data_IF_663249719947
#
_entry.id   IF_663249719947
#
_cell.length_a   1.000
_cell.length_b   1.000
_cell.length_c   1.000
_cell.angle_alpha   90.00
_cell.angle_beta   90.00
_cell.angle_gamma   90.00
#
_symmetry.space_group_name_H-M   'P 1'
#
loop_
_entity.id
_entity.type
_entity.pdbx_description
1 polymer ?
#
# COMPACT_ATOMS: atom_id res chain seq x y z
N UNK A 1 -16.87 -59.63 -44.16
CA UNK A 1 -15.76 -58.84 -44.34
C UNK A 1 -16.07 -57.32 -43.36
N UNK A 2 -16.36 -56.61 -42.36
CA UNK A 2 -17.07 -55.70 -41.72
C UNK A 2 -15.78 -54.74 -41.63
N UNK A 3 -15.29 -53.57 -42.07
CA UNK A 3 -14.07 -52.57 -42.13
C UNK A 3 -14.66 -52.18 -40.46
N UNK A 4 -14.18 -51.96 -39.77
CA UNK A 4 -14.52 -51.09 -38.79
C UNK A 4 -13.68 -49.66 -38.64
N UNK A 5 -14.64 -48.60 -38.93
CA UNK A 5 -13.77 -47.23 -38.82
C UNK A 5 -13.68 -46.53 -37.76
N UNK A 6 -12.42 -46.69 -37.25
CA UNK A 6 -12.47 -45.44 -35.73
C UNK A 6 -12.38 -44.32 -35.95
N UNK A 7 -13.11 -43.44 -35.38
CA UNK A 7 -13.08 -41.99 -35.37
C UNK A 7 -12.35 -41.35 -34.18
N UNK A 8 -11.20 -40.95 -34.46
CA UNK A 8 -10.28 -40.50 -33.96
C UNK A 8 -11.65 -39.01 -33.61
N UNK A 9 -11.69 -38.75 -32.46
CA UNK A 9 -12.15 -37.44 -31.58
C UNK A 9 -11.12 -36.72 -30.87
N UNK A 10 -10.43 -35.77 -31.76
CA UNK A 10 -9.09 -34.87 -30.85
C UNK A 10 -10.21 -33.83 -30.45
N UNK A 11 -10.14 -34.14 -29.01
CA UNK A 11 -10.72 -33.24 -27.75
C UNK A 11 -9.44 -32.11 -27.65
N UNK A 12 -9.70 -30.76 -28.75
CA UNK A 12 -9.07 -29.98 -28.67
C UNK A 12 -9.21 -29.31 -26.34
N UNK A 13 -8.37 -29.19 -25.83
CA UNK A 13 -8.06 -28.90 -24.36
C UNK A 13 -7.64 -27.23 -24.70
N UNK A 14 -8.75 -26.50 -24.75
CA UNK A 14 -8.78 -24.53 -24.34
C UNK A 14 -8.41 -24.79 -23.42
N UNK A 15 -6.98 -24.23 -23.30
CA UNK A 15 -6.21 -24.07 -21.82
C UNK A 15 -6.77 -22.69 -22.05
N UNK A 16 -7.74 -21.57 -21.24
CA UNK A 16 -7.65 -20.39 -20.95
C UNK A 16 -6.73 -20.39 -19.83
N UNK A 17 -5.54 -19.45 -20.23
CA UNK A 17 -4.66 -18.77 -19.21
C UNK A 17 -5.61 -17.65 -18.85
N UNK A 18 -5.94 -17.91 -17.39
CA UNK A 18 -6.72 -16.46 -16.76
C UNK A 18 -5.36 -15.84 -16.48
N UNK A 19 -4.70 -15.31 -17.22
CA UNK A 19 -3.63 -13.79 -16.57
C UNK A 19 -4.35 -13.01 -15.93
N UNK A 20 -3.97 -12.84 -14.26
CA UNK A 20 -4.19 -12.25 -13.33
C UNK A 20 -4.00 -10.83 -14.03
N UNK A 21 -5.37 -9.97 -14.48
CA UNK A 21 -5.57 -8.87 -14.18
C UNK A 21 -5.35 -8.40 -13.15
N UNK A 22 -3.91 -7.70 -13.13
CA UNK A 22 -3.30 -6.98 -11.49
C UNK A 22 -4.21 -5.54 -11.73
N UNK A 23 -4.75 -5.38 -11.53
CA UNK A 23 -5.57 -4.08 -11.22
C UNK A 23 -4.76 -3.56 -10.71
N UNK A 24 -3.60 -2.82 -11.85
CA UNK A 24 -2.57 -1.47 -11.49
C UNK A 24 -3.52 -0.11 -11.22
N UNK A 25 -4.14 -0.32 -9.65
CA UNK A 25 -4.79 0.67 -9.27
C UNK A 25 -4.22 1.99 -10.10
N UNK A 26 -5.19 2.63 -10.60
CA UNK A 26 -4.91 3.90 -11.76
C UNK A 26 -4.54 4.82 -10.61
N UNK A 27 -4.29 4.62 -9.49
CA UNK A 27 -4.38 5.93 -8.25
C UNK A 27 -2.62 5.81 -7.95
N UNK A 28 -2.17 6.64 -7.93
CA UNK A 28 -0.57 7.50 -7.52
C UNK A 28 -0.60 8.09 -6.28
N UNK A 29 0.21 7.96 -5.46
CA UNK A 29 0.88 8.87 -4.21
C UNK A 29 1.59 9.99 -4.85
N UNK A 30 0.55 11.15 -4.21
CA UNK A 30 1.31 12.34 -4.67
C UNK A 30 2.37 13.53 -3.91
N UNK A 31 1.84 13.17 -2.74
CA UNK A 31 2.47 13.76 -1.41
C UNK A 31 2.29 12.68 -0.34
N UNK A 32 3.09 12.39 0.66
CA UNK A 32 3.08 12.29 1.66
C UNK A 32 3.33 13.58 2.68
N UNK A 33 2.70 13.70 3.72
CA UNK A 33 2.65 14.37 5.10
C UNK A 33 2.85 13.55 6.58
N UNK A 34 3.62 13.72 6.75
CA UNK A 34 4.25 13.35 8.43
C UNK A 34 4.09 14.53 9.60
N UNK A 35 3.43 14.05 10.74
CA UNK A 35 3.52 14.35 11.68
C UNK A 35 3.57 13.88 12.88
N UNK A 36 4.44 14.52 14.16
CA UNK A 36 4.36 13.27 15.20
C UNK A 36 4.84 14.58 16.39
N UNK A 37 5.00 13.88 17.29
CA UNK A 37 5.38 14.65 18.76
C UNK A 37 7.09 14.89 18.65
N UNK A 38 7.96 14.70 18.11
CA UNK A 38 9.13 14.91 17.52
C UNK A 38 9.26 15.74 16.52
N UNK A 39 8.84 16.32 16.04
CA UNK A 39 8.16 17.30 14.57
C UNK A 39 7.67 18.43 15.52
N UNK A 40 8.66 19.84 15.25
CA UNK A 40 8.00 21.33 15.32
C UNK A 40 7.08 21.69 14.67
N UNK A 41 7.01 21.01 12.79
CA UNK A 41 5.85 20.96 12.08
C UNK A 41 5.94 20.13 11.40
N UNK A 42 4.27 19.57 10.73
CA UNK A 42 4.44 18.70 9.58
C UNK A 42 5.33 18.77 8.41
N UNK A 43 5.90 17.45 8.16
CA UNK A 43 6.57 17.87 6.71
C UNK A 43 5.47 17.18 5.98
N UNK A 44 5.78 17.82 4.34
CA UNK A 44 5.86 17.52 3.46
C UNK A 44 6.56 16.35 2.35
N UNK A 45 6.16 15.98 1.99
CA UNK A 45 7.09 15.30 1.36
C UNK A 45 6.48 14.64 -0.56
N UNK A 46 7.67 15.14 -1.21
CA UNK A 46 7.34 15.55 -2.39
C UNK A 46 8.30 14.77 -3.67
N UNK A 47 8.72 14.10 -2.48
CA UNK A 47 10.13 13.22 -3.48
C UNK A 47 9.63 11.66 -4.20
N UNK A 48 10.15 12.24 -5.34
CA UNK A 48 9.50 10.79 -6.35
C UNK A 48 9.91 9.34 -6.24
N UNK A 49 11.49 8.88 -5.55
CA UNK A 49 11.21 7.81 -5.22
C UNK A 49 10.40 7.51 -3.91
N UNK A 50 10.39 8.04 -3.12
CA UNK A 50 9.54 7.91 -2.11
C UNK A 50 8.20 7.44 -2.22
N UNK A 51 7.58 8.49 -3.31
CA UNK A 51 5.88 8.52 -3.48
C UNK A 51 5.88 7.18 -4.50
N UNK A 52 6.60 7.10 -5.10
CA UNK A 52 6.55 5.58 -6.39
C UNK A 52 6.52 4.12 -5.32
N UNK A 53 7.17 4.16 -4.87
CA UNK A 53 7.45 3.10 -3.41
C UNK A 53 6.23 3.44 -2.38
N UNK A 54 5.32 4.36 -2.40
CA UNK A 54 4.48 5.02 -1.27
C UNK A 54 2.83 4.10 -2.01
N UNK A 55 2.86 3.20 -3.05
CA UNK A 55 1.52 3.05 -3.50
C UNK A 55 0.48 1.73 -2.91
N UNK A 56 -0.68 2.54 -1.85
CA UNK A 56 -1.35 2.44 -1.22
C UNK A 56 -1.96 0.65 -1.72
N UNK A 57 -2.04 0.37 -3.19
CA UNK A 57 -2.68 -0.25 -3.87
C UNK A 57 -1.78 -1.82 -3.74
N UNK A 58 -0.58 -1.02 -4.17
CA UNK A 58 0.47 -2.38 -3.93
C UNK A 58 1.34 -2.58 -2.55
N UNK A 59 1.12 -2.21 -1.68
CA UNK A 59 1.62 -2.15 -0.30
C UNK A 59 3.37 -2.60 -0.45
N UNK A 60 4.12 -1.86 -1.09
CA UNK A 60 5.37 -1.99 -1.29
C UNK A 60 6.28 -1.53 0.25
N UNK A 61 5.37 -0.69 0.82
CA UNK A 61 5.69 0.01 2.18
C UNK A 61 5.85 -1.38 3.38
N UNK A 62 4.92 -2.08 3.12
CA UNK A 62 4.50 -3.14 4.37
C UNK A 62 5.15 -4.25 3.84
N UNK A 63 5.96 -4.80 5.03
CA UNK A 63 6.72 -6.17 5.24
C UNK A 63 5.99 -6.95 5.71
N UNK A 64 6.53 -8.02 6.47
CA UNK A 64 6.11 -9.06 7.58
C UNK A 64 5.59 -8.30 8.93
N UNK A 65 4.45 -8.96 8.99
CA UNK A 65 3.93 -8.75 10.27
C UNK A 65 5.11 -8.42 11.38
N UNK A 66 5.01 -7.27 12.49
CA UNK A 66 6.18 -7.81 13.59
C UNK A 66 5.56 -7.45 15.21
N UNK A 67 6.54 -8.48 15.55
CA UNK A 67 5.89 -9.01 16.90
C UNK A 67 5.90 -8.26 18.43
N UNK A 68 6.54 -7.10 18.11
CA UNK A 68 7.28 -6.23 19.16
C UNK A 68 7.43 -4.93 18.56
N UNK A 69 6.57 -3.58 18.96
CA UNK A 69 7.14 -2.59 18.82
C UNK A 69 7.37 -1.49 19.81
N UNK A 70 8.66 -1.39 19.99
CA UNK A 70 8.77 -0.44 21.59
C UNK A 70 7.98 0.46 22.24
N UNK A 71 7.56 1.35 22.88
CA UNK A 71 6.17 2.20 23.09
C UNK A 71 7.40 3.50 23.62
N UNK A 72 8.70 3.54 23.25
CA UNK A 72 9.52 4.67 23.55
C UNK A 72 10.05 5.02 22.47
N UNK A 73 10.15 4.37 21.52
CA UNK A 73 10.29 4.68 20.24
C UNK A 73 9.52 6.08 19.29
N UNK A 74 10.42 6.69 18.97
CA UNK A 74 8.93 7.97 18.31
C UNK A 74 8.64 7.35 17.12
N UNK A 75 7.10 8.08 17.34
CA UNK A 75 6.19 7.81 16.28
C UNK A 75 5.70 9.11 15.86
N UNK A 76 4.95 8.63 15.05
CA UNK A 76 4.46 9.55 13.15
C UNK A 76 3.61 9.19 12.67
N UNK A 77 2.61 10.03 12.67
CA UNK A 77 1.56 10.01 11.85
C UNK A 77 1.51 10.01 10.37
N UNK A 78 1.81 9.14 9.74
CA UNK A 78 2.36 9.61 8.17
C UNK A 78 0.56 9.29 7.25
N UNK A 79 0.48 10.11 6.39
CA UNK A 79 -0.98 10.17 5.78
C UNK A 79 -0.41 10.50 3.79
N UNK A 80 -0.54 9.59 3.92
CA UNK A 80 -0.46 8.95 2.11
C UNK A 80 -1.32 10.14 1.37
N UNK A 81 -1.67 10.82 0.24
CA UNK A 81 -2.05 11.65 -0.20
C UNK A 81 -1.99 11.36 -1.61
N UNK A 82 -3.17 11.03 -2.32
CA UNK A 82 -3.75 9.77 -3.34
C UNK A 82 -4.45 9.89 -4.66
N UNK A 83 -4.06 10.36 -5.23
CA UNK A 83 -4.97 10.65 -7.09
C UNK A 83 -5.26 9.92 -7.73
N UNK A 84 -6.36 10.34 -8.22
CA UNK A 84 -6.69 8.91 -8.91
C UNK A 84 -6.03 8.83 -10.70
N UNK A 85 -5.75 8.70 -11.78
CA UNK A 85 -5.50 8.89 -12.40
C UNK A 85 -6.16 8.71 -13.70
N UNK A 86 -7.31 7.73 -13.56
CA UNK A 86 -8.43 7.43 -14.48
C UNK A 86 -9.44 8.75 -14.33
N UNK A 87 -9.27 9.43 -15.57
CA UNK A 87 -10.47 10.35 -15.94
C UNK A 87 -11.89 9.53 -16.07
N UNK A 88 -13.23 10.09 -15.15
CA UNK A 88 -14.02 9.45 -15.25
C UNK A 88 -14.64 10.08 -16.45
N UNK A 89 -15.07 9.77 -17.27
CA UNK A 89 -15.68 10.22 -18.29
C UNK A 89 -17.20 11.25 -18.47
N UNK A 90 -17.84 10.18 -16.84
CA UNK A 90 -19.24 11.46 -16.20
C UNK A 90 -19.45 11.93 -15.24
N UNK A 91 -18.01 12.44 -14.53
CA UNK A 91 -17.95 13.44 -13.55
C UNK A 91 -16.78 14.13 -13.50
N UNK A 92 -16.72 15.45 -13.70
CA UNK A 92 -15.51 16.19 -13.55
C UNK A 92 -15.12 15.94 -12.34
N UNK A 93 -14.57 14.65 -11.64
CA UNK A 93 -13.84 14.49 -10.74
C UNK A 93 -12.27 14.23 -10.46
N UNK A 94 -11.62 15.28 -11.95
CA UNK A 94 -10.68 15.10 -11.53
C UNK A 94 -9.77 15.67 -10.83
N UNK A 95 -9.01 15.27 -9.80
CA UNK A 95 -8.86 15.40 -8.56
C UNK A 95 -9.27 15.48 -6.94
N UNK A 96 -9.99 14.57 -7.40
CA UNK A 96 -10.50 13.77 -5.63
C UNK A 96 -8.92 13.46 -5.15
N UNK A 97 -8.65 13.98 -4.73
CA UNK A 97 -7.50 13.35 -3.52
C UNK A 97 -8.15 12.55 -2.45
N UNK A 98 -7.71 11.10 -2.18
CA UNK A 98 -8.12 10.56 -1.32
C UNK A 98 -6.86 10.42 -0.43
N UNK A 99 -7.21 10.53 0.94
CA UNK A 99 -6.13 10.26 2.07
C UNK A 99 -6.09 8.73 2.74
N UNK A 100 -4.85 8.12 2.44
CA UNK A 100 -4.60 7.07 3.84
C UNK A 100 -3.67 7.23 4.82
N UNK A 101 -3.82 6.90 5.97
CA UNK A 101 -3.47 7.14 6.87
C UNK A 101 -2.81 6.19 7.84
N UNK A 102 -1.44 6.03 7.77
CA UNK A 102 -0.79 4.85 8.75
C UNK A 102 0.05 5.93 9.88
N UNK A 103 0.53 4.62 10.77
CA UNK A 103 1.51 5.24 11.98
C UNK A 103 2.75 4.44 11.23
N UNK A 104 3.82 5.10 12.12
CA UNK A 104 4.95 4.83 11.87
C UNK A 104 5.81 5.02 12.95
N UNK A 105 6.57 3.80 13.26
CA UNK A 105 7.83 3.89 14.47
C UNK A 105 8.83 3.49 14.21
N UNK A 106 9.80 4.12 14.46
CA UNK A 106 11.64 4.41 14.33
C UNK A 106 12.10 3.44 15.67
N UNK A 107 13.05 2.77 14.76
CA UNK A 107 13.85 2.16 15.86
C UNK A 107 15.35 2.83 15.55
N UNK A 108 15.67 3.84 15.95
CA UNK A 108 17.02 4.56 15.82
C UNK A 108 18.44 3.93 15.88
N UNK A 109 18.16 3.01 16.79
CA UNK A 109 19.62 2.44 16.92
C UNK A 109 19.94 1.51 15.58
N UNK A 110 18.68 0.30 15.06
CA UNK A 110 18.77 -0.19 13.92
C UNK A 110 18.23 0.51 12.57
N UNK A 111 17.96 1.17 12.68
CA UNK A 111 17.83 2.61 11.25
C UNK A 111 16.56 1.72 11.03
N UNK A 112 15.56 0.95 11.67
CA UNK A 112 14.71 -0.04 11.61
C UNK A 112 13.01 0.95 11.44
N UNK A 113 12.21 0.62 10.38
CA UNK A 113 11.16 1.50 10.54
C UNK A 113 9.93 0.46 10.59
N UNK A 114 8.72 0.77 11.15
CA UNK A 114 7.75 -0.15 11.66
C UNK A 114 6.36 0.70 11.09
N UNK A 115 5.09 -0.27 10.46
CA UNK A 115 4.09 0.64 9.97
C UNK A 115 2.88 0.12 10.77
N UNK A 116 1.98 1.18 11.26
CA UNK A 116 1.03 0.56 11.72
C UNK A 116 -0.40 0.84 10.87
N UNK A 117 -0.94 -0.29 10.56
CA UNK A 117 -2.48 -0.09 9.82
C UNK A 117 -3.63 0.22 10.77
N UNK A 118 -4.18 1.53 10.88
CA UNK A 118 -5.27 1.80 11.51
C UNK A 118 -6.59 0.02 11.43
N UNK A 119 -6.81 -0.09 12.32
CA UNK A 119 -7.61 -1.16 12.63
C UNK A 119 -8.92 -0.57 12.69
N UNK A 120 -10.31 -2.05 13.07
CA UNK A 120 -11.43 -1.62 12.61
C UNK A 120 -12.04 -0.98 14.52
N UNK A 121 -12.42 0.59 13.84
CA UNK A 121 -13.21 1.26 15.29
C UNK A 121 -11.79 2.68 15.52
N UNK A 122 -10.66 2.26 14.87
CA UNK A 122 -9.93 3.29 15.24
C UNK A 122 -9.32 4.64 13.96
N UNK A 123 -9.01 5.78 14.74
CA UNK A 123 -9.03 6.28 13.70
C UNK A 123 -8.34 6.49 12.32
N UNK A 124 -8.70 6.97 11.28
CA UNK A 124 -8.06 6.72 9.85
C UNK A 124 -8.57 5.34 9.27
N UNK A 125 -9.03 4.57 10.06
CA UNK A 125 -9.66 2.97 9.46
C UNK A 125 -10.72 3.29 8.25
N UNK A 126 -11.63 4.24 8.54
CA UNK A 126 -12.22 4.44 7.85
C UNK A 126 -11.91 5.08 6.48
N UNK A 127 -10.67 5.88 6.59
CA UNK A 127 -10.47 6.59 5.51
C UNK A 127 -9.62 5.70 4.33
N UNK A 128 -8.54 4.70 4.76
CA UNK A 128 -8.20 3.56 4.71
C UNK A 128 -8.99 2.89 3.81
N UNK A 129 -10.05 1.88 4.14
CA UNK A 129 -10.84 1.14 4.08
C UNK A 129 -10.97 1.01 2.27
N UNK A 130 -11.28 1.98 1.54
CA UNK A 130 -11.53 2.23 0.11
C UNK A 130 -10.08 1.98 -0.46
N UNK A 131 -9.34 2.10 -0.06
CA UNK A 131 -7.64 2.57 -0.65
C UNK A 131 -6.94 0.62 -0.54
N UNK A 132 -6.91 0.12 0.93
CA UNK A 132 -6.05 -1.09 1.23
C UNK A 132 -7.00 -2.05 1.75
N UNK A 133 -7.33 -2.86 0.85
CA UNK A 133 -8.38 -4.56 1.53
C UNK A 133 -7.21 -5.16 1.57
N UNK A 134 -6.70 -5.22 3.09
CA UNK A 134 -5.88 -6.17 3.40
C UNK A 134 -6.61 -6.60 4.78
N UNK A 135 -7.46 -6.89 4.81
CA UNK A 135 -8.71 -7.43 6.22
C UNK A 135 -7.22 -7.95 6.92
N UNK A 136 -6.62 -8.83 7.12
CA UNK A 136 -5.49 -9.69 7.66
C UNK A 136 -4.56 -8.58 8.22
N UNK A 137 -4.13 -7.66 7.57
CA UNK A 137 -3.02 -6.19 7.97
C UNK A 137 -3.33 -5.23 8.62
N UNK A 138 -4.69 -5.06 9.37
CA UNK A 138 -5.26 -4.21 9.76
C UNK A 138 -5.49 -4.22 11.38
N UNK A 139 -5.10 -3.17 12.07
CA UNK A 139 -4.94 -3.57 13.48
C UNK A 139 -3.63 -3.52 14.05
N UNK A 140 -3.11 -4.12 13.18
CA UNK A 140 -1.56 -4.40 13.51
C UNK A 140 -0.02 -3.67 13.34
N UNK A 141 0.90 -3.77 13.38
CA UNK A 141 2.30 -3.48 13.19
C UNK A 141 3.02 -4.62 12.16
N UNK A 142 3.69 -4.02 11.34
CA UNK A 142 4.20 -4.49 10.23
C UNK A 142 5.82 -4.13 10.63
N UNK A 143 7.10 -4.74 10.11
CA UNK A 143 8.18 -3.73 9.28
C UNK A 143 7.58 -3.65 7.99
N UNK A 144 8.36 -1.90 8.09
CA UNK A 144 8.67 -1.54 6.55
C UNK A 144 9.43 -1.73 5.92
N UNK A 145 9.54 -1.91 5.29
CA UNK A 145 10.10 -2.24 3.77
C UNK A 145 11.60 -1.39 3.59
N UNK A 146 12.62 -2.44 4.13
CA UNK A 146 13.92 -1.49 3.95
C UNK A 146 13.95 -0.14 3.13
N UNK A 147 13.80 -0.59 1.73
CA UNK A 147 14.05 0.60 0.92
C UNK A 147 12.96 1.76 1.25
N UNK A 148 11.80 1.57 1.64
CA UNK A 148 10.95 2.71 2.05
C UNK A 148 11.54 3.12 3.19
N UNK A 149 11.64 2.43 4.51
CA UNK A 149 12.18 3.04 5.31
C UNK A 149 12.86 4.14 5.43
N UNK A 150 14.28 3.56 5.01
CA UNK A 150 15.73 4.16 4.53
C UNK A 150 15.31 5.58 3.69
N UNK A 151 14.35 5.70 2.75
CA UNK A 151 13.90 7.12 2.46
C UNK A 151 13.04 7.78 3.12
N UNK A 152 11.82 6.96 4.32
CA UNK A 152 11.21 8.08 5.34
C UNK A 152 11.91 8.58 5.85
N UNK A 153 13.11 7.92 6.89
CA UNK A 153 13.80 8.23 7.91
C UNK A 153 14.72 10.04 7.42
N UNK A 154 15.45 9.78 6.09
CA UNK A 154 15.70 10.85 6.03
C UNK A 154 15.09 12.46 6.21
N UNK A 155 13.43 12.32 6.30
CA UNK A 155 13.03 13.59 6.85
C UNK A 155 12.68 13.19 8.29
N UNK A 156 12.97 12.48 8.96
CA UNK A 156 12.75 12.43 10.14
C UNK A 156 13.94 12.61 10.87
N UNK A 157 14.16 13.46 12.56
CA UNK A 157 14.97 13.58 13.35
C UNK A 157 15.74 12.93 13.96
#
# INVERSE_FOLDING_TARGET
MTKVRLLSTVSAVLVVATLPLLARGNAVTVRIDIAGPALSNPIQVTNRDLLDRSNVYAGQFIGMPANRVDADWPRYVVTLVVESRTPMPTLALTGIQKRYVLHYALDRQRGEGFVYLPGRGEDGYRVNIGLIIRESQDGRWHHATETWAALLNRYLP
#
